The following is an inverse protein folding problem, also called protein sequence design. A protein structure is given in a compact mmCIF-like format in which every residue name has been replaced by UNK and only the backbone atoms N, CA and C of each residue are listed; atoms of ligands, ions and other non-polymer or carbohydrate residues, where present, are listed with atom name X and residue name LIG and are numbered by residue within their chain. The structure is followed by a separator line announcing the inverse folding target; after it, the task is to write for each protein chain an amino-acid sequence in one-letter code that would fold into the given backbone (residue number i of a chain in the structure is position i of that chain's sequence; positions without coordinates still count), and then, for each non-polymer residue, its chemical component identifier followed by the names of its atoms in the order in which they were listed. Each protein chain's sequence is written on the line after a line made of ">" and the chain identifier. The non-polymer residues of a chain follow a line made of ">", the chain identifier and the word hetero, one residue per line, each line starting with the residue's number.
data_IF_838337151320
#
_entry.id   IF_838337151320
#
_cell.length_a   1.000
_cell.length_b   1.000
_cell.length_c   1.000
_cell.angle_alpha   90.00
_cell.angle_beta   90.00
_cell.angle_gamma   90.00
#
_symmetry.space_group_name_H-M   'P 1'
#
loop_
_entity.id
_entity.type
_entity.pdbx_description
1 polymer ?
#
# COMPACT_ATOMS: atom_id res chain seq x y z
N UNK A 1 -3.46 15.54 -10.37
CA UNK A 1 -2.46 15.29 -9.05
C UNK A 1 -1.76 14.56 -10.23
N UNK A 2 -0.16 14.31 -9.23
CA UNK A 2 1.02 13.93 -9.93
C UNK A 2 1.37 12.92 -8.65
N UNK A 3 1.31 11.36 -9.54
CA UNK A 3 1.49 10.26 -7.80
C UNK A 3 2.49 9.15 -8.42
N UNK A 4 3.82 9.61 -7.13
CA UNK A 4 4.73 8.13 -7.16
C UNK A 4 3.89 6.73 -6.95
N UNK A 5 3.76 6.08 -7.50
CA UNK A 5 3.40 4.47 -7.41
C UNK A 5 4.71 3.49 -7.17
N UNK A 6 5.17 3.08 -5.86
CA UNK A 6 6.16 1.98 -5.76
C UNK A 6 5.69 0.56 -5.96
N UNK A 7 5.97 -0.32 -6.60
CA UNK A 7 5.36 -1.77 -6.79
C UNK A 7 4.26 -1.72 -7.59
N UNK A 8 4.73 -0.73 -8.79
CA UNK A 8 3.43 -0.63 -9.98
C UNK A 8 2.98 -1.80 -10.44
N UNK A 9 4.39 -2.90 -10.66
CA UNK A 9 3.97 -4.26 -11.26
C UNK A 9 3.32 -5.28 -10.53
N UNK A 10 3.20 -5.07 -9.30
CA UNK A 10 1.78 -5.51 -8.19
C UNK A 10 0.85 -5.93 -8.55
N UNK A 11 -0.19 -6.81 -7.64
CA UNK A 11 -1.55 -6.72 -7.98
C UNK A 11 -2.19 -5.39 -7.49
N UNK A 12 -1.96 -4.93 -6.55
CA UNK A 12 -2.64 -3.40 -5.88
C UNK A 12 -2.10 -2.23 -7.19
N UNK A 13 -0.38 -2.71 -6.60
CA UNK A 13 0.26 -1.05 -7.87
C UNK A 13 -0.26 -0.97 -9.35
N UNK A 14 -0.29 -2.34 -9.75
CA UNK A 14 -0.88 -1.89 -11.39
C UNK A 14 -2.37 -1.52 -10.98
N UNK A 15 -3.51 -1.94 -10.68
CA UNK A 15 -4.66 -1.55 -10.31
C UNK A 15 -4.52 -0.14 -9.81
N UNK A 16 -3.72 -0.01 -8.91
CA UNK A 16 -3.46 1.62 -8.44
C UNK A 16 -3.42 2.51 -9.73
N UNK A 17 -2.02 2.17 -10.16
CA UNK A 17 -2.00 2.54 -11.82
C UNK A 17 -2.94 3.05 -13.04
N UNK A 18 -3.63 1.98 -12.59
CA UNK A 18 -4.60 2.10 -14.14
C UNK A 18 -5.64 2.82 -13.74
N UNK A 19 -6.15 2.73 -12.29
CA UNK A 19 -7.14 3.62 -11.62
C UNK A 19 -7.03 5.07 -11.67
N UNK A 20 -5.49 4.81 -11.24
CA UNK A 20 -5.09 6.89 -11.35
C UNK A 20 -4.93 7.49 -12.98
N UNK A 21 -4.65 6.96 -13.72
CA UNK A 21 -4.87 7.33 -15.52
C UNK A 21 -6.20 7.54 -15.53
N UNK A 22 -6.75 6.38 -15.32
CA UNK A 22 -8.39 6.78 -15.54
C UNK A 22 -9.04 8.06 -15.16
N UNK A 23 -8.45 8.08 -14.24
CA UNK A 23 -9.34 9.40 -13.42
C UNK A 23 -8.35 10.43 -13.41
N UNK A 24 -7.62 10.65 -14.26
CA UNK A 24 -6.87 11.96 -15.18
C UNK A 24 -5.71 11.96 -13.97
N UNK A 25 -4.85 11.67 -13.89
CA UNK A 25 -3.41 11.36 -12.64
C UNK A 25 -2.82 11.40 -13.46
N UNK A 26 -1.27 12.05 -13.54
CA UNK A 26 0.09 11.89 -13.50
C UNK A 26 0.52 10.76 -12.91
N UNK A 27 0.89 10.04 -13.07
CA UNK A 27 1.43 8.85 -12.43
C UNK A 27 3.33 8.56 -13.29
N UNK A 28 3.87 8.23 -11.93
CA UNK A 28 5.39 8.01 -11.76
C UNK A 28 5.15 6.72 -11.37
N UNK A 29 5.52 5.25 -12.09
CA UNK A 29 5.50 4.38 -11.82
C UNK A 29 7.03 3.65 -11.75
N UNK A 30 7.48 3.51 -10.53
CA UNK A 30 8.68 2.93 -10.07
C UNK A 30 8.78 1.23 -9.68
N UNK A 31 9.73 0.74 -10.83
CA UNK A 31 10.25 -0.58 -11.31
C UNK A 31 10.86 -0.86 -10.97
N UNK A 32 11.61 -2.47 -9.94
CA UNK A 32 12.78 -2.89 -10.74
C UNK A 32 13.24 -3.49 -11.94
N UNK A 33 11.93 -3.92 -12.86
CA UNK A 33 11.87 -4.48 -14.07
C UNK A 33 10.99 -3.66 -14.83
N UNK A 34 11.07 -2.77 -15.92
CA UNK A 34 10.18 -1.91 -16.46
C UNK A 34 9.32 -3.26 -17.56
N UNK A 35 9.71 -3.69 -18.11
CA UNK A 35 9.65 -4.88 -18.65
C UNK A 35 8.42 -5.56 -18.41
N UNK A 36 7.98 -5.82 -16.92
CA UNK A 36 6.83 -6.03 -16.13
C UNK A 36 5.77 -5.65 -16.38
N UNK A 37 5.47 -4.14 -16.84
CA UNK A 37 4.32 -3.22 -17.05
C UNK A 37 4.16 -2.70 -18.70
N UNK A 38 3.50 -3.50 -19.18
CA UNK A 38 3.39 -2.91 -20.78
C UNK A 38 1.97 -2.46 -20.71
N UNK A 39 1.86 -1.41 -19.62
CA UNK A 39 0.99 -0.19 -20.42
C UNK A 39 1.60 1.07 -20.09
N UNK A 40 0.68 1.42 -21.45
CA UNK A 40 1.16 2.85 -22.13
C UNK A 40 0.32 3.69 -22.20
N UNK A 41 0.70 4.79 -21.61
CA UNK A 41 -0.39 6.01 -21.60
C UNK A 41 0.21 7.42 -21.44
N UNK A 42 -0.17 8.92 -22.10
CA UNK A 42 0.75 9.60 -22.49
C UNK A 42 0.71 10.41 -20.57
N UNK A 43 0.15 10.44 -19.41
CA UNK A 43 0.25 10.55 -18.80
C UNK A 43 1.09 9.72 -17.57
N UNK A 44 1.55 8.50 -18.12
CA UNK A 44 2.35 7.62 -17.01
C UNK A 44 4.06 7.66 -17.38
N UNK A 45 4.58 7.94 -16.36
CA UNK A 45 6.38 7.70 -16.98
C UNK A 45 7.00 6.61 -16.14
N UNK A 46 7.50 5.69 -16.51
CA UNK A 46 7.88 4.37 -16.02
C UNK A 46 9.36 4.65 -15.73
N UNK A 47 9.38 4.10 -14.36
CA UNK A 47 10.80 4.89 -14.23
C UNK A 47 11.47 3.31 -13.36
N UNK A 48 13.18 2.72 -13.85
CA UNK A 48 13.73 1.53 -13.03
C UNK A 48 14.01 2.40 -11.79
N UNK A 49 14.11 1.65 -10.82
CA UNK A 49 14.20 1.79 -9.73
C UNK A 49 14.13 0.82 -8.58
N UNK A 50 14.88 0.60 -7.42
CA UNK A 50 14.81 0.09 -6.20
C UNK A 50 14.83 0.76 -5.13
N UNK A 51 13.35 0.47 -4.51
CA UNK A 51 13.27 1.00 -2.66
C UNK A 51 14.26 1.29 -1.90
N UNK A 52 15.25 0.13 -2.25
CA UNK A 52 16.50 0.56 -1.17
C UNK A 52 17.35 1.53 -1.93
N UNK A 53 17.69 1.27 -2.73
CA UNK A 53 18.01 2.56 -3.60
C UNK A 53 17.87 4.20 -3.76
N UNK A 54 17.45 4.75 -2.98
CA UNK A 54 17.18 6.36 -3.36
C UNK A 54 17.53 7.04 -4.14
N UNK A 55 18.97 6.90 -4.68
CA UNK A 55 19.29 7.34 -5.69
C UNK A 55 19.25 7.24 -7.24
N UNK A 56 18.63 5.74 -6.86
CA UNK A 56 17.53 5.29 -8.63
C UNK A 56 16.57 6.21 -8.62
N UNK A 57 15.45 6.72 -7.34
CA UNK A 57 14.36 7.02 -7.80
C UNK A 57 13.92 8.93 -6.78
N UNK A 58 15.26 9.39 -5.71
CA UNK A 58 14.97 10.11 -5.00
C UNK A 58 14.32 11.87 -6.08
N UNK A 59 14.81 12.05 -7.25
CA UNK A 59 14.56 12.63 -7.93
C UNK A 59 13.39 12.80 -8.54
N UNK A 60 12.85 11.81 -8.66
CA UNK A 60 11.42 11.31 -8.81
C UNK A 60 9.80 11.85 -7.86
N UNK A 61 10.54 12.32 -6.85
CA UNK A 61 9.79 12.33 -5.85
C UNK A 61 9.52 13.76 -5.80
N UNK A 62 10.36 14.78 -6.16
CA UNK A 62 10.03 16.24 -6.35
C UNK A 62 9.09 16.60 -7.03
N UNK A 63 7.93 17.16 -6.55
CA UNK A 63 6.73 17.91 -6.78
C UNK A 63 5.38 17.10 -7.01
N UNK A 64 6.01 15.55 -6.28
CA UNK A 64 4.58 14.85 -6.19
C UNK A 64 3.82 15.51 -5.34
N UNK A 65 2.16 14.59 -5.37
CA UNK A 65 1.34 15.51 -4.36
C UNK A 65 1.56 14.25 -3.07
N UNK A 66 1.60 13.00 -3.91
CA UNK A 66 1.55 12.02 -2.96
C UNK A 66 2.15 10.54 -3.34
N UNK A 67 2.40 9.41 -2.40
CA UNK A 67 2.78 8.36 -2.99
C UNK A 67 2.82 7.44 -2.25
N UNK A 68 2.28 6.28 -3.10
CA UNK A 68 1.87 5.35 -3.10
C UNK A 68 3.16 3.93 -2.86
N UNK A 69 2.66 3.09 -1.65
CA UNK A 69 3.88 1.97 -1.61
C UNK A 69 2.92 0.69 -1.30
N UNK A 70 2.94 0.58 -2.67
CA UNK A 70 2.52 -1.11 -3.16
C UNK A 70 3.21 -2.50 -3.12
N UNK A 71 4.28 -2.35 -2.20
CA UNK A 71 5.50 -3.30 -2.04
C UNK A 71 5.32 -4.57 -1.56
N UNK A 72 5.45 -5.43 -2.47
CA UNK A 72 5.32 -6.58 -1.93
C UNK A 72 6.06 -7.86 -2.41
N UNK A 73 6.50 -8.77 -1.65
CA UNK A 73 7.75 -10.02 -1.82
C UNK A 73 7.33 -11.64 -1.94
N UNK A 74 6.06 -11.16 -1.49
CA UNK A 74 5.52 -13.16 -1.26
C UNK A 74 5.34 -13.46 -0.05
N UNK A 75 5.71 -12.73 1.12
CA UNK A 75 5.13 -12.67 2.45
C UNK A 75 5.97 -13.88 3.49
N UNK A 76 6.38 -15.03 2.76
CA UNK A 76 6.80 -16.54 3.25
C UNK A 76 7.75 -16.72 3.25
N UNK A 77 8.93 -16.18 2.97
CA UNK A 77 10.42 -15.81 3.34
C UNK A 77 10.74 -14.45 4.24
N UNK A 78 12.00 -14.85 4.88
CA UNK A 78 12.28 -13.47 5.83
C UNK A 78 12.59 -12.33 4.82
N UNK A 79 12.13 -11.57 5.06
CA UNK A 79 12.29 -10.03 4.91
C UNK A 79 12.51 -8.98 5.57
N UNK A 80 12.54 -7.86 4.85
CA UNK A 80 13.08 -6.26 5.64
C UNK A 80 12.43 -5.20 4.43
N UNK A 81 11.64 -6.24 3.21
CA UNK A 81 11.23 -5.17 2.27
C UNK A 81 10.61 -4.28 2.83
N UNK A 82 9.59 -4.66 3.77
CA UNK A 82 8.74 -3.77 4.00
C UNK A 82 8.74 -2.73 4.77
N UNK A 83 9.83 -2.89 6.13
CA UNK A 83 10.19 -2.04 6.93
C UNK A 83 11.20 -1.04 6.50
N UNK A 84 12.88 -1.81 6.24
CA UNK A 84 13.75 -1.15 5.52
C UNK A 84 13.53 -0.08 4.39
N UNK A 85 12.45 -0.92 3.33
CA UNK A 85 11.93 -0.51 2.01
C UNK A 85 11.21 0.89 2.13
N UNK A 86 10.36 1.08 3.42
CA UNK A 86 9.17 2.13 3.69
C UNK A 86 10.31 3.30 4.47
N UNK A 87 11.14 2.37 5.13
CA UNK A 87 12.17 3.99 5.97
C UNK A 87 12.73 4.49 5.37
N UNK A 88 13.67 3.90 4.14
CA UNK A 88 14.74 5.04 2.97
C UNK A 88 13.54 5.61 2.10
N UNK A 89 12.32 5.09 1.70
CA UNK A 89 11.48 5.70 0.76
C UNK A 89 10.84 6.69 1.71
N UNK A 90 10.37 7.48 2.81
CA UNK A 90 10.41 8.19 3.86
C UNK A 90 10.87 9.19 4.14
N UNK A 91 12.57 8.64 4.40
CA UNK A 91 13.92 9.54 4.08
C UNK A 91 13.74 10.28 3.03
N UNK A 92 13.35 9.77 1.79
CA UNK A 92 13.80 10.49 0.89
C UNK A 92 12.95 11.10 -0.13
N UNK A 93 11.58 11.06 0.18
CA UNK A 93 10.09 11.76 1.00
C UNK A 93 10.52 12.94 1.77
N UNK A 94 11.07 13.33 3.14
CA UNK A 94 10.91 14.34 3.70
C UNK A 94 12.08 15.35 2.99
N UNK A 95 13.38 14.33 2.26
CA UNK A 95 14.41 14.99 1.98
C UNK A 95 13.98 16.01 0.47
N UNK A 96 13.27 15.52 -0.29
CA UNK A 96 12.07 15.90 -1.45
C UNK A 96 10.75 16.92 -1.05
N UNK A 97 10.73 16.76 -0.13
CA UNK A 97 9.54 17.47 0.48
C UNK A 97 8.09 17.29 0.16
N UNK A 98 8.05 15.78 0.16
CA UNK A 98 6.89 14.95 -0.16
C UNK A 98 6.30 14.78 0.70
N UNK A 99 5.30 15.23 1.50
CA UNK A 99 4.59 14.62 2.63
C UNK A 99 3.28 13.24 2.83
N UNK A 100 2.33 13.54 1.44
CA UNK A 100 1.28 12.71 1.71
C UNK A 100 1.84 11.07 1.20
N UNK A 101 1.25 10.24 2.12
CA UNK A 101 2.16 8.60 1.60
C UNK A 101 0.63 8.09 1.82
N UNK A 102 0.34 6.54 0.97
CA UNK A 102 0.00 5.61 1.24
C UNK A 102 0.87 4.44 1.40
N UNK A 103 0.55 3.33 2.51
CA UNK A 103 1.51 2.10 2.50
C UNK A 103 0.23 1.20 2.83
N UNK A 104 0.90 -0.12 2.09
CA UNK A 104 -0.27 -1.22 2.04
C UNK A 104 0.24 -2.56 3.12
N UNK A 105 -0.37 -2.39 3.97
CA UNK A 105 -0.42 -3.53 5.24
C UNK A 105 -1.20 -4.78 4.85
N UNK A 106 -1.36 -5.33 5.70
CA UNK A 106 -1.89 -6.61 5.92
C UNK A 106 -3.63 -6.52 7.34
N UNK A 107 -4.77 -6.78 7.23
CA UNK A 107 -5.59 -6.96 8.25
C UNK A 107 -5.40 -8.13 9.05
N UNK A 108 -4.45 -9.19 8.73
CA UNK A 108 -3.99 -10.37 9.70
C UNK A 108 -3.06 -10.51 10.71
N UNK A 109 -1.98 -8.96 10.15
CA UNK A 109 -0.97 -8.77 11.18
C UNK A 109 -1.37 -8.53 12.10
N UNK A 110 -2.94 -7.91 12.57
CA UNK A 110 -3.32 -8.49 14.20
C UNK A 110 -4.85 -9.27 14.16
N UNK A 111 -4.46 -9.48 15.04
CA UNK A 111 -6.41 -10.65 15.43
C UNK A 111 -7.41 -9.86 15.30
N UNK A 112 -7.85 -9.43 15.02
CA UNK A 112 -9.11 -8.65 15.40
C UNK A 112 -9.92 -9.10 16.28
N UNK A 113 -10.25 -8.20 17.50
CA UNK A 113 -11.36 -8.57 18.21
C UNK A 113 -12.96 -8.80 17.85
N UNK A 114 -13.36 -7.88 16.92
CA UNK A 114 -14.24 -8.25 16.55
C UNK A 114 -14.55 -9.07 15.42
N UNK A 115 -14.20 -10.21 14.99
CA UNK A 115 -14.30 -11.41 14.55
C UNK A 115 -14.54 -12.41 15.75
N UNK A 116 -15.41 -13.37 14.89
CA UNK A 116 -16.22 -14.77 15.66
C UNK A 116 -14.50 -15.36 15.98
N UNK A 117 -14.55 -15.88 17.26
CA UNK A 117 -13.38 -16.78 18.36
C UNK A 117 -13.03 -17.95 17.04
N UNK A 118 -13.51 -18.66 16.28
CA UNK A 118 -12.84 -18.96 15.37
C UNK A 118 -12.64 -18.72 13.78
N UNK A 119 -12.61 -17.54 13.53
CA UNK A 119 -11.68 -16.73 12.52
C UNK A 119 -10.19 -16.58 13.41
N UNK A 120 -10.68 -16.10 14.35
CA UNK A 120 -9.36 -15.10 15.43
C UNK A 120 -8.68 -16.20 15.86
N UNK A 121 -8.60 -18.20 15.90
CA UNK A 121 -7.90 -19.22 15.87
C UNK A 121 -7.54 -19.61 14.61
N UNK A 122 -8.36 -19.39 13.40
CA UNK A 122 -7.52 -19.39 12.21
C UNK A 122 -6.92 -18.25 12.09
N UNK A 123 -6.72 -17.11 12.04
CA UNK A 123 -5.74 -15.73 11.82
C UNK A 123 -4.51 -16.21 12.51
N UNK A 124 -4.76 -16.43 14.24
CA UNK A 124 -3.34 -16.76 14.66
C UNK A 124 -2.69 -17.92 14.28
N UNK A 125 -3.49 -19.07 14.66
CA UNK A 125 -2.90 -19.98 14.61
C UNK A 125 -2.62 -20.96 12.30
N UNK A 126 -3.02 -20.10 11.86
CA UNK A 126 -2.68 -20.43 10.74
C UNK A 126 -2.32 -19.67 9.51
N UNK A 127 -3.21 -18.51 9.52
CA UNK A 127 -2.53 -17.52 8.50
C UNK A 127 -1.00 -16.84 9.02
N UNK A 128 -0.84 -16.36 10.25
CA UNK A 128 0.16 -15.95 10.87
C UNK A 128 0.90 -16.89 10.71
N UNK A 129 0.81 -18.18 11.16
CA UNK A 129 1.93 -19.15 11.20
C UNK A 129 1.83 -18.95 9.73
N UNK A 130 1.76 -18.88 8.26
CA UNK A 130 2.01 -19.19 7.46
C UNK A 130 2.84 -18.29 6.19
N UNK A 131 2.07 -16.87 6.63
CA UNK A 131 2.57 -15.55 6.34
C UNK A 131 3.41 -14.75 7.35
N UNK A 132 4.40 -15.30 8.47
CA UNK A 132 4.76 -15.10 9.29
C UNK A 132 5.75 -14.11 9.25
N UNK A 133 6.58 -14.04 8.76
CA UNK A 133 8.06 -13.17 8.48
C UNK A 133 7.29 -11.80 7.44
N UNK A 134 6.56 -12.07 7.32
CA UNK A 134 6.17 -10.75 6.02
C UNK A 134 4.91 -10.09 7.19
N UNK A 135 4.54 -10.77 8.05
CA UNK A 135 3.54 -9.73 8.78
C UNK A 135 4.05 -9.23 9.80
N UNK A 136 5.75 -10.10 10.12
CA UNK A 136 5.99 -9.55 11.51
C UNK A 136 7.60 -8.56 10.95
N UNK A 137 7.80 -8.20 9.59
CA UNK A 137 8.25 -7.18 8.82
C UNK A 137 7.42 -5.98 8.61
N UNK A 138 6.26 -6.24 8.27
CA UNK A 138 4.90 -5.10 8.29
C UNK A 138 4.70 -4.47 9.84
N UNK A 139 4.77 -5.14 10.55
CA UNK A 139 4.55 -4.63 11.90
C UNK A 139 5.65 -3.73 12.18
N UNK A 140 6.92 -4.13 11.78
CA UNK A 140 7.71 -3.19 12.53
C UNK A 140 7.55 -1.90 11.30
N UNK A 141 7.06 -2.18 10.13
CA UNK A 141 7.07 -0.95 9.20
C UNK A 141 5.49 0.18 9.50
N UNK A 142 4.53 -0.22 9.86
CA UNK A 142 3.52 0.28 10.73
C UNK A 142 4.06 1.36 11.59
N UNK A 143 4.95 0.35 12.66
CA UNK A 143 5.62 1.36 13.52
C UNK A 143 6.35 2.45 13.30
N UNK A 144 7.12 2.48 12.47
CA UNK A 144 8.13 3.19 11.53
C UNK A 144 7.38 4.63 10.85
N UNK A 145 6.37 3.89 10.36
CA UNK A 145 5.52 4.81 9.45
C UNK A 145 4.44 5.45 10.14
N UNK A 146 3.72 5.55 11.67
CA UNK A 146 3.49 6.23 12.61
C UNK A 146 4.41 7.16 13.32
N UNK A 147 5.90 6.60 13.72
CA UNK A 147 6.55 7.95 14.04
C UNK A 147 7.37 8.53 13.07
N UNK A 148 6.88 8.41 11.74
CA UNK A 148 7.67 9.50 10.37
C UNK A 148 7.16 10.57 10.56
N UNK A 149 6.39 11.28 10.82
CA UNK A 149 5.60 12.30 11.09
C UNK A 149 5.56 12.98 9.68
N UNK A 150 5.20 11.94 8.70
CA UNK A 150 4.56 12.74 7.34
C UNK A 150 3.06 12.39 7.79
N UNK A 151 2.47 12.81 6.25
CA UNK A 151 0.81 12.39 6.60
C UNK A 151 0.94 11.15 5.61
N UNK A 152 0.71 9.59 6.39
CA UNK A 152 0.83 8.71 6.47
C UNK A 152 -0.77 8.13 6.56
N UNK A 153 -1.52 6.85 5.57
CA UNK A 153 -2.57 6.38 5.97
C UNK A 153 -1.68 4.56 5.34
N UNK A 154 -2.11 3.94 6.63
CA UNK A 154 -1.78 2.34 6.22
C UNK A 154 -3.00 2.32 5.97
N UNK A 155 -3.34 1.26 4.93
CA UNK A 155 -4.10 0.52 4.37
C UNK A 155 -4.27 -0.87 4.20
N UNK A 156 -4.62 -1.82 5.36
CA UNK A 156 -5.08 -3.61 5.80
C UNK A 156 -6.11 -3.94 5.07
N UNK A 157 -5.54 -4.09 3.45
CA UNK A 157 -6.83 -5.24 3.21
C UNK A 157 -6.62 -6.90 4.23
N UNK A 158 -7.75 -7.19 4.13
CA UNK A 158 -8.14 -9.08 4.09
C UNK A 158 -7.21 -9.44 2.78
N UNK A 159 -7.79 -11.25 2.43
CA UNK A 159 -7.61 -11.76 1.42
C UNK A 159 -8.14 -10.93 0.19
N UNK A 160 -7.33 -10.74 -0.40
CA UNK A 160 -7.32 -9.81 -2.00
C UNK A 160 -7.49 -10.97 -3.00
N UNK A 161 -8.96 -10.43 -4.24
CA UNK A 161 -9.23 -11.31 -5.25
C UNK A 161 -9.04 -10.20 -6.54
N UNK A 162 -9.35 -10.58 -7.68
CA UNK A 162 -9.11 -9.37 -9.08
C UNK A 162 -10.51 -9.57 -9.81
N UNK A 163 -11.83 -9.26 -8.71
CA UNK A 163 -12.56 -8.50 -9.31
C UNK A 163 -12.79 -7.41 -9.99
N UNK A 164 -13.02 -7.08 -10.50
CA UNK A 164 -13.68 -5.64 -11.01
C UNK A 164 -13.21 -4.52 -9.64
N UNK A 165 -13.67 -3.20 -9.94
CA UNK A 165 -13.94 -2.08 -8.90
C UNK A 165 -15.23 -2.23 -8.82
N UNK A 166 -15.97 -1.96 -7.85
CA UNK A 166 -17.32 -1.90 -7.26
C UNK A 166 -17.91 -0.65 -6.46
N UNK A 167 -16.93 -0.10 -5.97
CA UNK A 167 -16.82 1.00 -4.83
C UNK A 167 -17.83 0.96 -3.81
N UNK A 168 -18.39 -0.57 -3.71
CA UNK A 168 -19.43 -0.89 -2.62
C UNK A 168 -18.10 -1.62 -1.52
N UNK A 169 -17.61 -1.15 -0.63
CA UNK A 169 -16.97 -1.35 0.37
C UNK A 169 -16.93 -1.02 1.66
N UNK A 170 -16.86 -1.26 2.80
CA UNK A 170 -17.08 -0.64 4.07
C UNK A 170 -15.54 -0.30 4.57
N UNK A 171 -15.26 0.75 4.93
CA UNK A 171 -13.93 1.37 6.12
C UNK A 171 -14.10 1.47 7.30
N UNK A 172 -13.01 0.86 8.08
CA UNK A 172 -13.04 1.27 9.72
C UNK A 172 -11.30 2.40 9.84
N UNK A 173 -11.66 3.42 10.07
CA UNK A 173 -10.45 4.21 10.50
C UNK A 173 -9.73 3.93 11.97
N UNK A 174 -8.77 3.56 12.00
CA UNK A 174 -8.55 3.57 13.37
C UNK A 174 -8.68 2.19 13.83
N UNK A 175 -9.99 0.91 13.15
CA UNK A 175 -10.44 -0.14 14.31
C UNK A 175 -10.58 -1.03 13.13
N UNK A 176 -11.51 -1.89 13.41
CA UNK A 176 -11.58 -3.11 13.13
C UNK A 176 -12.88 -3.51 12.68
N UNK A 177 -12.80 -3.83 11.35
CA UNK A 177 -14.11 -4.20 10.61
C UNK A 177 -14.85 -5.92 11.19
N UNK A 178 -16.02 -5.52 11.68
CA UNK A 178 -16.53 -7.45 11.62
C UNK A 178 -17.06 -8.20 10.12
N UNK A 179 -16.62 -9.09 9.94
CA UNK A 179 -16.69 -10.05 8.89
C UNK A 179 -16.30 -9.42 7.88
N UNK A 180 -15.08 -8.95 7.78
CA UNK A 180 -14.72 -8.37 6.64
C UNK A 180 -13.15 -9.57 6.39
N UNK A 181 -13.60 -9.99 5.65
CA UNK A 181 -12.44 -11.22 4.92
C UNK A 181 -11.98 -11.30 3.33
N UNK A 182 -13.17 -10.14 2.61
CA UNK A 182 -12.05 -10.11 0.95
C UNK A 182 -12.27 -8.78 0.40
N UNK A 183 -11.79 -8.15 -0.34
CA UNK A 183 -11.70 -7.30 -1.11
C UNK A 183 -11.16 -7.50 -2.33
N UNK A 184 -11.62 -6.81 -3.55
CA UNK A 184 -10.59 -6.50 -4.54
C UNK A 184 -9.41 -5.47 -4.46
N UNK A 185 -8.64 -5.66 -5.63
CA UNK A 185 -6.98 -4.90 -5.72
C UNK A 185 -8.01 -3.69 -6.17
N UNK A 186 -8.78 -3.62 -7.36
CA UNK A 186 -9.18 -2.40 -7.74
C UNK A 186 -10.32 -1.55 -7.15
N UNK A 187 -11.05 -2.37 -5.95
CA UNK A 187 -11.38 -1.40 -4.71
C UNK A 187 -10.45 -0.85 -3.52
N UNK A 188 -9.21 -1.66 -3.08
CA UNK A 188 -8.23 -0.93 -2.75
C UNK A 188 -7.62 0.15 -3.14
N UNK A 189 -7.55 -0.17 -4.80
CA UNK A 189 -6.87 1.20 -5.68
C UNK A 189 -7.73 2.29 -5.50
N UNK A 190 -9.02 2.45 -6.15
CA UNK A 190 -10.58 3.17 -5.28
C UNK A 190 -10.46 3.91 -4.36
N UNK A 191 -9.88 3.03 -3.36
CA UNK A 191 -9.90 3.65 -2.03
C UNK A 191 -8.79 4.68 -2.07
N UNK A 192 -7.70 4.12 -2.15
CA UNK A 192 -6.50 5.14 -2.36
C UNK A 192 -6.53 6.41 -2.70
N UNK A 193 -7.00 5.91 -4.38
CA UNK A 193 -6.60 7.32 -5.14
C UNK A 193 -7.96 8.09 -4.60
N UNK A 194 -9.14 8.09 -4.61
CA UNK A 194 -10.25 8.63 -3.92
C UNK A 194 -9.88 9.40 -2.52
N UNK A 195 -8.81 8.81 -1.61
CA UNK A 195 -8.60 9.23 -0.53
C UNK A 195 -7.23 10.27 -0.23
N UNK A 196 -7.16 10.69 -1.25
CA UNK A 196 -5.04 11.08 -1.65
C UNK A 196 -5.29 12.37 -0.91
N UNK A 197 -6.42 13.32 -1.12
CA UNK A 197 -6.52 14.65 -0.45
C UNK A 197 -7.59 14.87 0.40
N UNK A 198 -7.87 13.78 1.15
CA UNK A 198 -8.72 13.30 2.13
C UNK A 198 -7.71 13.55 3.27
N UNK A 199 -8.37 14.98 4.25
CA UNK A 199 -7.75 14.93 5.87
C UNK A 199 -8.14 14.03 6.62
N UNK A 200 -9.61 13.67 6.98
CA UNK A 200 -9.80 12.44 7.63
C UNK A 200 -9.04 11.60 7.54
N UNK A 201 -8.17 10.98 6.24
CA UNK A 201 -7.28 9.98 6.21
C UNK A 201 -5.94 10.20 6.69
N UNK A 202 -5.41 11.16 7.00
CA UNK A 202 -4.00 11.63 7.46
C UNK A 202 -3.68 10.68 9.00
N UNK A 203 -2.79 10.22 9.01
CA UNK A 203 -2.30 9.49 10.28
C UNK A 203 -3.04 8.23 10.73
N UNK A 204 -4.16 7.93 9.71
CA UNK A 204 -4.76 6.82 10.11
C UNK A 204 -3.95 5.26 9.31
N UNK A 205 -4.88 4.27 10.64
CA UNK A 205 -5.01 3.03 9.68
C UNK A 205 -6.13 2.79 9.37
N UNK A 206 -6.01 2.15 8.19
CA UNK A 206 -7.68 1.57 7.65
C UNK A 206 -7.67 0.33 7.40
N UNK A 207 -8.86 -0.28 8.00
CA UNK A 207 -9.17 -1.84 8.04
C UNK A 207 -10.25 -1.62 6.74
N UNK A 208 -10.21 -2.16 5.36
CA UNK A 208 -11.04 -1.88 4.46
C UNK A 208 -11.56 -3.65 3.67
N UNK A 209 -12.76 -3.84 3.51
CA UNK A 209 -13.03 -4.45 2.93
C UNK A 209 -15.12 -5.11 2.48
N UNK A 210 -15.17 -5.94 1.78
CA UNK A 210 -16.87 -6.17 2.02
C UNK A 210 -17.67 -6.51 3.08
#
# INVERSE_FOLDING_TARGET
>A
MHILIMGANGGIGKQTVEYALAHGHQVTALLRNPAKLTLTHPRLTIVQGDVRRPESYEQHLENKDAVISALGDGMNKPTDLYSAGNAILMQAMKKMGTTRAFFISASAIEVSPVQPWYIRLVTKYLVQKLFGHGYADQRIMEKLVKESGINWTIVRPPQLNDKPVTGHYRVAVNGFLKDCLRISRADVAHFMIGNINNPQMYQSTIEIGY
#
